data_IF_621335124075
#
_entry.id   IF_621335124075
#
_cell.length_a   1.000
_cell.length_b   1.000
_cell.length_c   1.000
_cell.angle_alpha   90.00
_cell.angle_beta   90.00
_cell.angle_gamma   90.00
#
_symmetry.space_group_name_H-M   'P 1'
#
loop_
_entity.id
_entity.type
_entity.pdbx_description
1 polymer ?
#
# COMPACT_ATOMS: atom_id res chain seq x y z
N UNK A 1 8.29 -12.84 -11.41
CA UNK A 1 8.72 -12.68 -9.89
C UNK A 1 7.78 -12.10 -9.50
N UNK A 2 7.87 -12.22 -7.94
CA UNK A 2 6.35 -11.75 -7.19
C UNK A 2 7.09 -10.55 -6.59
N UNK A 3 6.59 -9.29 -7.05
CA UNK A 3 7.06 -7.98 -6.24
C UNK A 3 6.10 -8.13 -4.89
N UNK A 4 5.04 -8.33 -5.00
CA UNK A 4 4.28 -8.31 -3.01
C UNK A 4 3.76 -9.59 -3.35
N UNK A 5 3.51 -9.76 -1.46
CA UNK A 5 3.11 -11.08 -1.20
C UNK A 5 2.34 -10.56 0.40
N UNK A 6 1.31 -11.01 0.37
CA UNK A 6 0.65 -10.91 1.93
C UNK A 6 0.45 -12.06 2.40
N UNK A 7 0.86 -12.19 3.33
CA UNK A 7 0.89 -13.23 4.72
C UNK A 7 1.31 -14.60 3.96
N UNK A 8 2.49 -14.48 3.21
CA UNK A 8 3.52 -15.29 2.61
C UNK A 8 3.02 -15.56 1.58
N UNK A 9 1.74 -14.65 0.97
CA UNK A 9 1.31 -15.55 -0.91
C UNK A 9 1.50 -14.35 -1.79
N UNK A 10 1.88 -14.74 -2.93
CA UNK A 10 2.25 -13.84 -3.96
C UNK A 10 0.46 -13.34 -4.51
N UNK A 11 0.90 -11.77 -4.93
CA UNK A 11 -0.50 -11.48 -5.21
C UNK A 11 -0.34 -10.50 -6.53
N UNK A 12 -1.37 -10.35 -7.28
CA UNK A 12 -1.04 -10.01 -8.57
C UNK A 12 0.15 -8.17 -8.59
N UNK A 13 0.79 -8.66 -9.55
CA UNK A 13 1.95 -7.59 -9.76
C UNK A 13 1.20 -6.37 -9.89
N UNK A 14 1.87 -5.29 -9.27
CA UNK A 14 1.25 -3.56 -9.57
C UNK A 14 2.06 -3.41 -10.66
N UNK A 15 1.66 -2.76 -11.58
CA UNK A 15 2.00 -2.01 -12.64
C UNK A 15 3.14 -0.32 -11.95
N UNK A 16 2.69 0.01 -10.80
CA UNK A 16 3.52 0.74 -10.09
C UNK A 16 3.33 1.07 -9.09
N UNK A 17 4.57 0.95 -8.35
CA UNK A 17 5.24 0.87 -6.23
C UNK A 17 5.77 2.12 -6.44
N UNK A 18 5.29 2.66 -5.51
CA UNK A 18 6.18 3.83 -4.83
C UNK A 18 6.02 3.74 -3.67
N UNK A 19 7.27 3.64 -2.29
CA UNK A 19 7.62 3.56 -1.24
C UNK A 19 7.48 5.06 -0.34
N UNK A 20 7.23 5.31 0.71
CA UNK A 20 6.95 6.42 1.24
C UNK A 20 7.69 6.37 2.80
N UNK A 21 8.34 7.22 3.11
CA UNK A 21 7.95 7.44 4.83
C UNK A 21 7.93 7.98 5.71
N UNK A 22 7.24 8.64 6.52
CA UNK A 22 6.66 9.32 7.07
C UNK A 22 7.24 9.86 8.29
N UNK A 23 7.21 11.06 8.97
CA UNK A 23 7.80 10.98 10.24
C UNK A 23 6.19 11.31 10.85
N UNK A 24 6.18 10.55 12.30
CA UNK A 24 5.09 11.57 12.84
C UNK A 24 5.48 12.07 14.24
N UNK A 25 5.52 13.38 14.15
CA UNK A 25 5.37 14.15 14.87
C UNK A 25 4.75 14.89 15.91
N UNK A 26 4.74 15.32 17.67
CA UNK A 26 4.01 15.33 18.45
C UNK A 26 3.99 17.81 18.09
N UNK A 27 2.49 17.35 17.65
CA UNK A 27 1.86 19.11 17.28
C UNK A 27 2.01 19.89 18.49
N UNK A 28 2.78 19.64 19.77
CA UNK A 28 2.94 20.10 20.49
C UNK A 28 4.48 20.24 21.21
N UNK A 29 5.43 19.22 20.68
CA UNK A 29 6.26 19.41 20.98
C UNK A 29 7.52 20.10 19.59
N UNK A 30 6.69 20.62 18.38
CA UNK A 30 7.42 20.77 16.77
C UNK A 30 7.00 22.23 16.95
N UNK A 31 7.99 22.95 16.69
CA UNK A 31 8.15 24.31 15.99
C UNK A 31 9.09 24.92 16.27
N UNK A 32 9.84 26.37 16.47
CA UNK A 32 10.36 27.20 16.12
C UNK A 32 10.53 28.11 17.98
N UNK A 33 11.74 28.01 18.39
CA UNK A 33 11.98 28.84 19.78
C UNK A 33 12.34 30.04 19.03
N UNK A 34 12.42 31.12 20.12
CA UNK A 34 12.40 33.04 19.98
C UNK A 34 13.38 32.99 19.25
N UNK A 35 14.75 32.74 19.68
CA UNK A 35 15.98 32.25 18.00
C UNK A 35 15.82 32.15 16.69
N UNK A 36 14.62 31.34 15.92
CA UNK A 36 14.85 30.74 14.64
C UNK A 36 14.63 29.60 14.71
N UNK A 37 15.15 28.94 15.76
CA UNK A 37 15.76 27.81 15.50
C UNK A 37 14.47 26.55 15.44
N UNK A 38 14.10 25.83 14.43
CA UNK A 38 13.48 24.57 14.89
C UNK A 38 13.96 23.50 15.46
N UNK A 39 12.78 23.37 16.24
CA UNK A 39 12.98 21.73 17.05
C UNK A 39 12.03 20.79 16.70
N UNK A 40 11.95 19.48 16.82
CA UNK A 40 10.66 18.36 16.16
C UNK A 40 11.17 17.22 17.41
N UNK A 41 9.83 16.75 17.75
CA UNK A 41 9.55 15.97 18.47
C UNK A 41 8.67 14.89 17.81
N UNK A 42 9.65 13.85 17.19
CA UNK A 42 9.27 13.09 16.51
C UNK A 42 9.18 11.74 17.14
N UNK A 43 7.75 11.21 17.28
CA UNK A 43 7.02 10.06 17.53
C UNK A 43 7.63 9.03 17.56
N UNK A 44 7.96 8.70 15.98
CA UNK A 44 7.58 7.38 14.94
C UNK A 44 7.84 7.88 13.50
N UNK A 45 8.40 6.86 12.70
CA UNK A 45 8.57 6.61 11.45
C UNK A 45 7.73 6.23 10.95
N UNK A 46 6.74 6.40 10.08
CA UNK A 46 6.00 5.10 9.51
C UNK A 46 6.06 4.91 7.63
N UNK A 47 6.19 3.90 7.19
CA UNK A 47 6.31 3.52 6.25
C UNK A 47 5.18 3.59 5.20
N UNK A 48 5.00 3.81 3.78
CA UNK A 48 3.73 3.68 2.99
C UNK A 48 4.33 2.93 1.60
N UNK A 49 3.26 2.26 1.22
CA UNK A 49 3.41 1.57 -0.30
C UNK A 49 2.59 2.05 -0.46
N UNK A 50 2.53 2.54 -1.87
CA UNK A 50 1.63 3.11 -2.70
C UNK A 50 1.84 2.47 -4.21
N UNK A 51 0.22 1.67 -4.26
CA UNK A 51 0.41 0.94 -5.37
C UNK A 51 -0.80 0.91 -6.48
N UNK A 52 -0.43 1.29 -7.69
CA UNK A 52 -1.43 0.57 -9.13
C UNK A 52 -1.34 -0.75 -9.57
N UNK A 53 -2.61 -1.39 -9.62
CA UNK A 53 -2.72 -2.37 -10.24
C UNK A 53 -3.33 -2.54 -11.73
N UNK A 54 -2.81 -3.29 -12.59
CA UNK A 54 -3.47 -3.28 -14.15
C UNK A 54 -4.56 -4.02 -13.97
N UNK A 55 -5.59 -3.14 -14.92
CA UNK A 55 -7.25 -3.83 -15.36
C UNK A 55 -6.72 -5.25 -14.84
N UNK A 56 -7.94 -5.89 -13.89
CA UNK A 56 -8.16 -7.44 -13.44
C UNK A 56 -9.64 -8.28 -13.87
N UNK A 57 -9.71 -9.16 -14.21
CA UNK A 57 -10.89 -9.62 -13.95
C UNK A 57 -11.65 -9.96 -12.94
N UNK A 58 -12.48 -10.81 -12.70
CA UNK A 58 -13.30 -11.23 -11.59
C UNK A 58 -12.24 -11.42 -10.35
N UNK A 59 -12.16 -13.09 -10.94
CA UNK A 59 -11.44 -13.91 -10.48
C UNK A 59 -10.38 -13.17 -9.63
N UNK A 60 -9.66 -12.41 -10.27
CA UNK A 60 -8.01 -12.00 -9.66
C UNK A 60 -8.14 -10.82 -9.18
N UNK A 61 -9.66 -9.95 -9.29
CA UNK A 61 -9.83 -9.07 -8.04
C UNK A 61 -10.56 -9.31 -6.85
N UNK A 62 -11.14 -10.58 -7.15
CA UNK A 62 -11.83 -10.98 -5.88
C UNK A 62 -10.94 -11.30 -4.85
N UNK A 63 -9.51 -12.14 -5.33
CA UNK A 63 -8.43 -12.90 -4.76
C UNK A 63 -8.12 -11.53 -4.21
N UNK A 64 -7.53 -10.59 -4.68
CA UNK A 64 -7.31 -9.36 -4.18
C UNK A 64 -7.40 -8.40 -3.31
N UNK A 65 -9.01 -8.28 -3.45
CA UNK A 65 -9.51 -7.99 -2.16
C UNK A 65 -9.45 -8.78 -0.99
N UNK A 66 -9.74 -10.17 -1.54
CA UNK A 66 -10.15 -10.96 -0.15
C UNK A 66 -8.06 -11.11 0.83
N UNK A 67 -7.64 -10.82 0.27
CA UNK A 67 -6.10 -10.97 0.74
C UNK A 67 -5.96 -9.21 1.53
N UNK A 68 -6.48 -8.70 0.83
CA UNK A 68 -6.19 -7.23 1.86
C UNK A 68 -7.62 -6.88 2.92
N UNK A 69 -8.65 -7.69 2.84
CA UNK A 69 -9.79 -7.39 3.94
C UNK A 69 -9.39 -7.43 5.43
N UNK A 70 -8.41 -8.50 6.25
CA UNK A 70 -8.38 -8.68 7.29
C UNK A 70 -7.66 -6.85 7.69
N UNK A 71 -8.49 -6.65 9.23
CA UNK A 71 -7.99 -4.87 9.40
C UNK A 71 -6.06 -4.90 9.22
N UNK A 72 -6.12 -6.16 10.06
CA UNK A 72 -4.02 -5.70 9.54
C UNK A 72 -3.42 -6.82 9.00
N UNK A 73 -2.66 -6.85 8.41
CA UNK A 73 -1.90 -8.40 7.75
C UNK A 73 -0.27 -8.06 7.72
N UNK A 74 0.52 -9.01 6.80
CA UNK A 74 1.63 -8.62 6.68
C UNK A 74 1.71 -8.66 5.18
N UNK A 75 3.20 -7.84 5.35
CA UNK A 75 3.06 -7.29 3.65
C UNK A 75 4.48 -7.15 3.31
N UNK A 76 4.91 -8.45 2.03
CA UNK A 76 6.37 -8.34 1.52
C UNK A 76 6.23 -7.60 0.85
N UNK A 77 7.89 -6.37 0.39
CA UNK A 77 8.01 -6.06 -0.69
C UNK A 77 9.20 -5.44 -0.77
N UNK A 78 9.79 -4.80 -1.80
CA UNK A 78 10.98 -4.48 -1.93
C UNK A 78 11.37 -3.23 -1.29
N UNK A 79 12.45 -3.19 -0.26
CA UNK A 79 12.55 -1.79 0.48
C UNK A 79 13.86 -1.01 -0.08
N UNK A 80 13.93 0.06 -0.37
CA UNK A 80 14.48 0.53 -1.16
C UNK A 80 15.76 0.68 0.11
N UNK A 81 15.02 1.60 1.18
CA UNK A 81 15.73 2.32 2.17
C UNK A 81 16.96 0.87 3.00
N UNK A 82 16.40 -0.63 2.73
CA UNK A 82 17.10 -1.77 3.03
C UNK A 82 17.62 -2.36 2.20
N UNK A 83 17.55 -1.88 0.73
CA UNK A 83 18.05 -2.64 -0.17
C UNK A 83 17.91 -4.07 -0.60
N UNK A 84 16.96 -4.33 0.49
CA UNK A 84 16.46 -5.97 -0.20
C UNK A 84 14.75 -5.94 0.00
N UNK A 85 14.01 -7.45 -0.01
CA UNK A 85 12.75 -7.41 0.40
C UNK A 85 12.70 -6.97 1.81
N UNK A 86 11.27 -6.52 2.38
CA UNK A 86 11.10 -6.47 4.02
C UNK A 86 9.32 -6.83 4.02
N UNK A 87 9.10 -7.17 4.90
CA UNK A 87 8.03 -7.92 5.39
C UNK A 87 7.58 -6.46 6.51
N UNK A 88 6.88 -6.04 6.74
CA UNK A 88 6.02 -5.28 7.75
C UNK A 88 4.24 -5.48 8.12
N UNK A 89 4.07 -5.04 9.29
CA UNK A 89 2.23 -4.93 9.40
C UNK A 89 1.85 -4.11 8.75
N UNK A 90 0.99 -3.67 7.91
CA UNK A 90 0.38 -2.84 7.06
C UNK A 90 -1.53 -2.75 7.37
N UNK A 91 -2.01 -2.03 7.15
CA UNK A 91 -3.44 -1.72 6.42
C UNK A 91 -3.47 -1.35 5.42
N UNK A 92 -4.64 -0.84 5.17
CA UNK A 92 -5.30 -0.34 3.51
C UNK A 92 -5.84 0.52 4.14
N UNK A 93 -5.95 1.59 3.53
CA UNK A 93 -6.94 2.58 3.26
C UNK A 93 -8.68 2.64 2.45
N UNK A 94 -8.99 3.12 2.24
CA UNK A 94 -10.30 3.00 1.36
C UNK A 94 -9.78 2.72 0.15
N UNK A 95 -10.98 1.17 -0.72
CA UNK A 95 -10.58 0.49 -1.66
C UNK A 95 -11.63 1.03 -2.56
N UNK A 96 -11.59 1.34 -3.73
CA UNK A 96 -12.38 1.21 -4.62
C UNK A 96 -12.05 1.22 -6.36
N UNK A 97 -12.77 0.11 -7.00
CA UNK A 97 -12.49 -0.54 -8.12
C UNK A 97 -13.62 -0.10 -9.13
N UNK A 98 -13.19 0.89 -9.96
CA UNK A 98 -14.10 1.16 -10.85
C UNK A 98 -14.10 -0.36 -11.72
N UNK A 99 -15.39 -0.22 -12.29
CA UNK A 99 -15.68 -1.52 -13.32
C UNK A 99 -15.26 -0.72 -15.19
N UNK A 100 -14.51 -1.78 -15.68
CA UNK A 100 -14.33 -1.17 -17.13
C UNK A 100 -14.93 -1.93 -18.31
N UNK A 101 -15.27 -2.69 -18.44
CA UNK A 101 -16.30 -3.68 -19.35
C UNK A 101 -16.49 -4.93 -19.11
N UNK A 102 -17.41 -5.65 -19.50
CA UNK A 102 -17.76 -6.89 -19.31
C UNK A 102 -17.77 -7.86 -20.59
N UNK A 103 -17.00 -8.79 -20.45
CA UNK A 103 -16.07 -9.97 -21.25
C UNK A 103 -17.36 -11.03 -21.35
N UNK A 104 -17.86 -10.41 -22.84
CA UNK A 104 -19.44 -11.39 -23.20
C UNK A 104 -18.40 -12.87 -23.19
N UNK A 105 -17.28 -12.89 -23.96
CA UNK A 105 -16.92 -14.31 -24.25
C UNK A 105 -15.96 -15.46 -23.38
N UNK A 106 -15.49 -14.46 -21.99
CA UNK A 106 -15.17 -15.02 -20.58
C UNK A 106 -16.44 -14.77 -19.57
N UNK A 107 -17.53 -14.32 -19.84
CA UNK A 107 -18.98 -14.46 -19.18
C UNK A 107 -18.25 -13.62 -17.67
N UNK A 108 -17.17 -12.76 -17.67
CA UNK A 108 -16.89 -11.99 -16.72
C UNK A 108 -16.16 -10.58 -17.06
N UNK A 109 -16.88 -9.73 -15.90
CA UNK A 109 -16.46 -8.06 -15.79
C UNK A 109 -15.04 -8.38 -15.40
N UNK A 110 -14.39 -6.86 -16.61
CA UNK A 110 -13.00 -6.80 -16.25
C UNK A 110 -12.99 -5.36 -15.79
N UNK A 111 -11.93 -5.60 -14.67
CA UNK A 111 -12.56 -3.75 -13.55
C UNK A 111 -11.31 -3.05 -13.85
N UNK A 112 -11.14 -2.21 -13.93
CA UNK A 112 -10.05 -0.77 -14.15
C UNK A 112 -9.23 -1.04 -12.79
N UNK A 113 -7.59 -0.86 -12.78
CA UNK A 113 -6.78 -1.21 -12.02
C UNK A 113 -6.99 -0.32 -10.91
N UNK A 114 -7.19 -0.87 -9.70
CA UNK A 114 -7.19 -0.46 -8.55
C UNK A 114 -5.71 0.63 -7.69
N UNK A 115 -5.77 1.89 -7.05
CA UNK A 115 -4.65 2.11 -6.73
C UNK A 115 -5.25 1.97 -5.01
N UNK A 116 -3.88 1.81 -4.27
CA UNK A 116 -4.44 1.60 -2.59
C UNK A 116 -2.72 1.75 -2.27
N UNK A 117 -2.87 2.43 -0.83
CA UNK A 117 -2.32 2.46 -0.23
C UNK A 117 -1.90 1.23 0.90
N UNK A 118 -0.65 0.73 1.29
CA UNK A 118 -0.88 -0.01 2.30
C UNK A 118 0.22 0.72 3.59
N UNK A 119 -0.30 1.07 4.27
CA UNK A 119 0.34 1.74 5.30
C UNK A 119 0.85 1.13 6.88
N UNK A 120 2.10 1.58 7.36
CA UNK A 120 2.83 0.65 8.11
C UNK A 120 1.56 0.88 9.66
N UNK A 121 1.32 -0.22 10.49
CA UNK A 121 0.80 -0.63 11.69
C UNK A 121 1.78 0.86 12.67
#
# INVERSE_FOLDING_TARGET
MDILKINGQAIQNPVALQWEESDLDSSEGTGRNQLGDMFRDRITIKRKVSVSFPPMRDTQMSSLLEAISPMFFELEYPDPKLCRRHTMTVYVSDRSVPVYMFDKTMNQWIWQGMSIDFIEK
#
